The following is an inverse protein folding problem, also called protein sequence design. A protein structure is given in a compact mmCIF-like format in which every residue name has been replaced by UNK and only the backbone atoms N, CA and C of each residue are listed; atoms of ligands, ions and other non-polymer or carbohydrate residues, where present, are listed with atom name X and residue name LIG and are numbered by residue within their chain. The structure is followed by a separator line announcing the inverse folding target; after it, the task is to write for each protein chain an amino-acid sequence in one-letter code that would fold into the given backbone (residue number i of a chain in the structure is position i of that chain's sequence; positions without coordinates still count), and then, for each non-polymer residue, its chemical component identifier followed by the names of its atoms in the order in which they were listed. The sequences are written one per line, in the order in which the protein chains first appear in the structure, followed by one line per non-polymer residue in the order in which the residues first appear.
data_IF_006770772204
#
_entry.id   IF_006770772204
#
_cell.length_a   1.000
_cell.length_b   1.000
_cell.length_c   1.000
_cell.angle_alpha   90.00
_cell.angle_beta   90.00
_cell.angle_gamma   90.00
#
_symmetry.space_group_name_H-M   'P 1'
#
loop_
_entity.id
_entity.type
_entity.pdbx_description
1 polymer ?
#
# COMPACT_ATOMS: atom_id res chain seq x y z
N UNK A 1 -30.16 -22.35 -4.48
CA UNK A 1 -30.34 -21.63 -5.44
C UNK A 1 -29.02 -20.89 -5.51
N UNK A 2 -28.14 -21.63 -5.78
CA UNK A 2 -27.65 -21.93 -6.95
C UNK A 2 -26.78 -19.77 -7.48
N UNK A 3 -25.26 -19.75 -7.65
CA UNK A 3 -24.57 -20.56 -8.62
C UNK A 3 -23.02 -21.16 -8.20
N UNK A 4 -22.77 -22.11 -8.69
CA UNK A 4 -21.27 -22.44 -9.12
C UNK A 4 -20.38 -21.32 -9.37
N UNK A 5 -19.04 -21.63 -9.42
CA UNK A 5 -18.04 -20.66 -9.80
C UNK A 5 -18.12 -19.26 -10.13
N UNK A 6 -18.18 -17.94 -9.39
CA UNK A 6 -17.87 -16.69 -9.26
C UNK A 6 -16.69 -16.73 -10.41
N UNK A 7 -16.93 -16.68 -11.53
CA UNK A 7 -15.72 -15.96 -12.48
C UNK A 7 -15.48 -14.85 -12.44
N UNK A 8 -14.61 -14.24 -11.91
CA UNK A 8 -14.11 -13.02 -11.92
C UNK A 8 -12.96 -12.51 -13.13
N UNK A 9 -14.36 -11.33 -13.66
CA UNK A 9 -12.85 -11.15 -14.98
C UNK A 9 -12.34 -10.01 -15.03
N UNK A 10 -11.07 -9.91 -15.65
CA UNK A 10 -10.09 -9.03 -15.34
C UNK A 10 -10.77 -7.49 -15.60
N UNK A 11 -10.94 -6.70 -14.96
CA UNK A 11 -11.05 -5.22 -15.47
C UNK A 11 -10.10 -4.40 -16.18
N UNK A 12 -9.00 -4.68 -15.48
CA UNK A 12 -7.81 -3.65 -15.61
C UNK A 12 -6.45 -4.70 -16.03
N UNK A 13 -5.39 -4.20 -15.94
CA UNK A 13 -4.29 -4.43 -15.78
C UNK A 13 -3.91 -4.67 -14.28
N UNK A 14 -3.13 -6.06 -13.74
CA UNK A 14 -3.01 -5.84 -12.40
C UNK A 14 -1.98 -5.29 -12.39
N UNK A 15 -2.43 -4.24 -10.55
CA UNK A 15 -1.02 -3.84 -10.29
C UNK A 15 -0.16 -4.25 -9.68
N UNK A 16 1.12 -4.09 -9.84
CA UNK A 16 2.52 -4.56 -9.23
C UNK A 16 2.07 -3.44 -7.80
N UNK A 17 2.88 -4.37 -6.84
CA UNK A 17 2.64 -3.93 -5.80
C UNK A 17 3.61 -2.55 -5.24
N UNK A 18 5.07 -3.36 -5.86
CA UNK A 18 5.99 -2.14 -5.75
C UNK A 18 5.79 -0.62 -6.39
N UNK A 19 4.65 -0.52 -7.11
CA UNK A 19 4.01 0.40 -7.99
C UNK A 19 2.45 0.85 -7.43
N UNK A 20 2.26 0.22 -6.76
CA UNK A 20 0.88 0.84 -5.89
C UNK A 20 1.19 1.64 -5.07
N UNK A 21 -0.04 3.08 -5.21
CA UNK A 21 0.55 3.52 -4.17
C UNK A 21 -0.91 4.15 -3.54
N UNK A 22 -1.43 3.93 -2.48
CA UNK A 22 -2.34 4.22 -1.73
C UNK A 22 -2.85 5.29 -0.83
N UNK A 23 -3.83 6.24 -1.28
CA UNK A 23 -4.47 7.45 -0.53
C UNK A 23 -5.72 7.54 0.28
N UNK A 24 -5.52 7.24 1.43
CA UNK A 24 -6.69 7.59 2.14
C UNK A 24 -7.19 8.96 1.73
N UNK A 25 -8.77 9.30 1.75
CA UNK A 25 -9.30 10.41 1.20
C UNK A 25 -10.49 11.24 2.16
N UNK A 26 -10.05 11.77 2.98
CA UNK A 26 -10.85 12.46 4.43
C UNK A 26 -12.14 12.65 3.70
N UNK A 27 -12.92 12.46 4.84
CA UNK A 27 -14.60 12.91 4.85
C UNK A 27 -15.16 14.18 4.14
N UNK A 28 -13.98 15.13 4.77
CA UNK A 28 -14.59 16.29 4.52
C UNK A 28 -13.89 16.83 2.93
N UNK A 29 -13.43 16.39 2.40
CA UNK A 29 -12.71 16.38 1.24
C UNK A 29 -13.56 15.63 0.18
N UNK A 30 -14.08 14.46 0.36
CA UNK A 30 -15.38 13.58 0.09
C UNK A 30 -16.65 14.14 0.04
N UNK A 31 -16.91 14.62 0.45
CA UNK A 31 -18.37 15.53 0.96
C UNK A 31 -18.45 16.28 0.05
N UNK A 32 -17.94 17.21 -0.81
CA UNK A 32 -18.11 17.93 -1.83
C UNK A 32 -18.62 17.40 -3.44
N UNK A 33 -18.38 15.86 -2.87
CA UNK A 33 -18.36 14.99 -4.58
C UNK A 33 -19.57 13.99 -3.81
N UNK A 34 -20.26 14.28 -2.77
CA UNK A 34 -21.28 12.98 -2.17
C UNK A 34 -21.18 11.74 -2.25
N UNK A 35 -19.74 11.45 -2.43
CA UNK A 35 -18.52 10.06 -1.86
C UNK A 35 -18.65 10.30 -0.50
N UNK A 36 -18.83 8.96 0.17
CA UNK A 36 -18.06 8.57 1.45
C UNK A 36 -17.61 7.45 1.50
N UNK A 37 -16.58 7.14 2.45
CA UNK A 37 -15.90 6.01 2.42
C UNK A 37 -14.77 5.51 1.50
N UNK A 38 -14.29 6.76 0.84
CA UNK A 38 -13.65 6.29 -0.58
C UNK A 38 -12.08 6.22 -0.16
N UNK A 39 -11.21 5.57 -1.09
CA UNK A 39 -9.88 5.90 -0.85
C UNK A 39 -10.10 5.58 -2.75
N UNK A 40 -8.36 6.53 -2.93
CA UNK A 40 -7.60 6.09 -3.97
C UNK A 40 -6.66 4.85 -4.18
N UNK A 41 -6.73 4.14 -5.22
CA UNK A 41 -5.49 3.23 -5.83
C UNK A 41 -4.60 3.66 -6.61
N UNK A 42 -3.67 4.43 -6.94
CA UNK A 42 -2.60 4.90 -7.63
C UNK A 42 -1.34 3.94 -8.37
N UNK A 43 -1.49 3.48 -9.44
CA UNK A 43 -0.36 2.94 -10.41
C UNK A 43 0.07 3.95 -10.80
N UNK A 44 1.56 3.50 -10.18
CA UNK A 44 2.77 4.65 -10.92
C UNK A 44 3.51 3.53 -12.11
N UNK A 45 4.37 4.02 -12.43
CA UNK A 45 5.47 3.23 -13.46
C UNK A 45 6.42 3.38 -12.93
N UNK A 46 7.67 2.52 -13.10
CA UNK A 46 9.19 2.30 -12.83
C UNK A 46 9.73 4.12 -12.83
N UNK A 47 9.09 5.23 -13.20
CA UNK A 47 9.87 6.47 -13.57
C UNK A 47 8.46 7.15 -12.09
N UNK A 48 7.98 6.44 -11.57
CA UNK A 48 7.08 6.87 -10.64
C UNK A 48 6.21 8.15 -11.13
N UNK A 49 5.53 7.72 -12.31
CA UNK A 49 4.89 8.67 -13.13
C UNK A 49 3.26 8.22 -12.81
N UNK A 50 2.39 8.61 -12.42
CA UNK A 50 0.88 8.25 -12.41
C UNK A 50 0.34 7.58 -13.66
N UNK A 51 0.09 6.83 -13.88
CA UNK A 51 -0.40 5.72 -14.69
C UNK A 51 -1.64 5.06 -14.76
N UNK A 52 -2.55 5.08 -13.75
CA UNK A 52 -3.69 5.32 -13.24
C UNK A 52 -4.13 5.46 -12.09
N UNK A 53 -5.52 5.82 -12.25
CA UNK A 53 -6.04 6.26 -10.52
C UNK A 53 -7.38 5.27 -10.55
N UNK A 54 -7.72 4.49 -9.32
CA UNK A 54 -8.83 3.87 -9.45
C UNK A 54 -9.80 4.49 -8.01
N UNK A 55 -10.46 5.05 -8.27
CA UNK A 55 -11.58 5.27 -7.05
C UNK A 55 -11.87 4.42 -6.07
N UNK A 56 -11.62 3.90 -5.27
CA UNK A 56 -12.87 2.79 -4.74
C UNK A 56 -13.89 3.29 -3.62
N UNK A 57 -15.03 2.94 -3.76
CA UNK A 57 -15.46 2.82 -2.52
C UNK A 57 -16.51 2.42 -1.57
N UNK A 58 -15.60 1.93 -0.35
CA UNK A 58 -16.50 0.84 0.85
C UNK A 58 -18.04 1.03 0.98
N UNK A 59 -18.34 -0.21 1.26
CA UNK A 59 -19.81 0.33 1.81
C UNK A 59 -19.85 0.91 3.06
N UNK A 60 -18.83 0.60 3.88
CA UNK A 60 -18.62 1.33 5.24
C UNK A 60 -17.54 1.89 5.83
N UNK A 61 -17.25 2.89 6.60
CA UNK A 61 -15.81 3.23 7.26
C UNK A 61 -14.92 1.90 7.57
N UNK A 62 -15.33 0.72 8.62
CA UNK A 62 -14.78 -0.22 8.79
C UNK A 62 -14.27 -1.19 7.90
N UNK A 63 -14.55 -1.49 6.72
CA UNK A 63 -14.31 -2.24 5.39
C UNK A 63 -13.37 -1.03 4.97
N UNK A 64 -13.44 0.15 4.68
CA UNK A 64 -12.71 0.91 4.02
C UNK A 64 -11.33 0.84 4.93
N UNK A 65 -11.16 1.02 6.38
CA UNK A 65 -10.24 0.88 7.13
C UNK A 65 -9.48 -0.69 7.02
N UNK A 66 -10.28 -1.86 7.10
CA UNK A 66 -9.62 -2.98 6.79
C UNK A 66 -8.53 -3.40 5.32
N UNK A 67 -9.76 -2.50 4.20
CA UNK A 67 -8.78 -2.07 2.96
C UNK A 67 -7.84 -1.65 2.93
N UNK A 68 -7.79 -0.41 3.64
CA UNK A 68 -6.74 0.64 3.78
C UNK A 68 -5.44 0.16 4.76
N UNK A 69 -5.76 -0.92 5.56
CA UNK A 69 -4.92 -1.60 6.21
C UNK A 69 -3.76 -2.81 5.72
N UNK A 70 -4.82 -3.72 5.10
CA UNK A 70 -4.34 -4.78 4.62
C UNK A 70 -3.05 -4.75 3.05
N UNK A 71 -4.39 -3.41 2.51
CA UNK A 71 -2.86 -3.80 1.20
C UNK A 71 -1.56 -2.37 1.70
N UNK A 72 -1.98 -1.64 2.71
CA UNK A 72 -0.57 -1.46 3.49
C UNK A 72 0.32 -2.22 3.76
N UNK A 73 -0.18 -3.01 4.40
CA UNK A 73 0.89 -4.19 5.07
C UNK A 73 1.28 -5.18 3.90
N UNK A 74 0.46 -5.21 2.82
CA UNK A 74 0.94 -6.49 1.62
C UNK A 74 2.19 -5.37 0.84
N UNK A 75 2.07 -3.72 0.93
CA UNK A 75 3.38 -3.05 0.20
C UNK A 75 4.30 -2.94 0.73
N UNK A 76 3.91 -2.61 2.40
CA UNK A 76 5.19 -3.00 3.42
C UNK A 76 5.97 -4.18 3.70
N UNK A 77 4.99 -5.27 3.60
CA UNK A 77 5.68 -6.99 3.66
C UNK A 77 6.55 -6.73 2.53
N UNK A 78 6.05 -6.41 1.28
CA UNK A 78 6.82 -6.52 0.05
C UNK A 78 8.29 -5.92 -0.15
N UNK A 79 8.13 -4.50 0.23
CA UNK A 79 9.43 -3.65 0.33
C UNK A 79 10.07 -4.15 1.42
N UNK A 80 10.00 -4.94 2.69
CA UNK A 80 10.88 -4.88 3.48
C UNK A 80 11.39 -6.83 2.95
N UNK A 81 11.11 -7.13 1.82
CA UNK A 81 11.63 -8.57 1.39
C UNK A 81 12.48 -7.88 0.46
N UNK A 82 12.31 -6.37 -0.23
CA UNK A 82 13.21 -6.52 -1.45
C UNK A 82 14.27 -5.74 -0.78
N UNK A 83 14.05 -4.56 0.39
CA UNK A 83 15.14 -4.20 1.19
C UNK A 83 15.13 -4.53 2.47
N UNK A 84 15.84 -5.76 2.98
CA UNK A 84 15.75 -6.37 4.16
C UNK A 84 16.62 -5.27 4.80
N UNK A 85 15.78 -4.83 5.92
CA UNK A 85 16.41 -4.13 7.26
C UNK A 85 17.77 -4.36 7.48
N UNK A 86 18.66 -3.61 6.87
CA UNK A 86 20.37 -4.00 7.76
C UNK A 86 20.53 -4.27 9.04
N UNK A 87 21.12 -5.14 9.34
CA UNK A 87 21.47 -5.43 10.92
C UNK A 87 22.27 -4.42 11.05
N UNK A 88 21.86 -3.22 12.29
CA UNK A 88 23.07 -2.78 12.88
C UNK A 88 24.19 -3.15 13.69
N UNK A 89 25.17 -3.40 12.12
CA UNK A 89 26.32 -3.79 12.78
C UNK A 89 26.77 -3.29 13.56
N UNK A 90 27.18 -3.62 14.72
CA UNK A 90 27.94 -3.26 15.81
C UNK A 90 28.99 -2.45 15.50
N UNK A 91 28.95 -1.10 15.94
CA UNK A 91 30.13 -0.26 16.63
C UNK A 91 30.88 -1.15 17.67
N UNK A 92 31.57 -1.73 16.90
CA UNK A 92 32.86 -2.36 17.28
C UNK A 92 33.51 -1.05 18.42
N UNK A 93 33.41 -0.71 19.59
CA UNK A 93 34.29 -0.16 20.28
C UNK A 93 35.90 -0.82 20.40
N UNK A 94 36.40 0.48 19.02
CA UNK A 94 37.90 -0.26 19.27
C UNK A 94 38.77 0.57 20.23
N UNK A 95 38.75 -0.50 21.59
CA UNK A 95 39.15 0.01 22.40
C UNK A 95 40.91 0.68 22.51
N UNK A 96 41.21 1.39 22.31
CA UNK A 96 42.30 1.99 21.92
C UNK A 96 43.03 1.97 23.54
N UNK A 97 43.87 0.68 24.10
CA UNK A 97 44.51 0.71 24.57
C UNK A 97 45.69 0.72 24.02
N UNK A 98 46.34 2.15 24.72
CA UNK A 98 47.48 3.01 24.65
C UNK A 98 47.97 2.97 26.09
N UNK A 99 48.95 2.12 26.33
CA UNK A 99 50.30 2.14 26.97
C UNK A 99 50.99 3.19 26.74
N UNK A 100 51.37 4.42 27.64
CA UNK A 100 52.47 5.00 27.86
C UNK A 100 52.39 5.83 29.16
#
# INVERSE_FOLDING_TARGET
MGRDGTVCSILDQPIPLDRLVLKNIDPLNSAGCGLHNVFLVIHQNRYQQCIGIFTLQAPSDPVKRTWLLHIETAVTGYRNILDPPQPLLGRFAVNESSEI
#
